data_IF_734756331578
#
_entry.id   IF_734756331578
#
_cell.length_a   1.000
_cell.length_b   1.000
_cell.length_c   1.000
_cell.angle_alpha   90.00
_cell.angle_beta   90.00
_cell.angle_gamma   90.00
#
_symmetry.space_group_name_H-M   'P 1'
#
loop_
_entity.id
_entity.type
_entity.pdbx_description
1 polymer ?
#
# COMPACT_ATOMS: atom_id res chain seq x y z
N UNK A 1 4.24 -17.53 7.84
CA UNK A 1 4.31 -16.97 6.29
C UNK A 1 4.12 -15.47 6.71
N UNK A 2 4.93 -14.83 5.72
CA UNK A 2 4.76 -13.55 5.27
C UNK A 2 4.14 -12.99 4.13
N UNK A 3 3.41 -12.27 3.91
CA UNK A 3 2.63 -11.31 2.96
C UNK A 3 2.50 -10.21 2.67
N UNK A 4 3.00 -9.59 1.89
CA UNK A 4 2.60 -7.85 1.80
C UNK A 4 1.82 -7.76 0.40
N UNK A 5 1.00 -6.12 0.48
CA UNK A 5 -0.25 -6.05 -0.02
C UNK A 5 0.11 -4.87 -0.52
N UNK A 6 0.08 -4.47 -1.58
CA UNK A 6 -0.21 -3.04 -2.06
C UNK A 6 -0.99 -3.22 -3.40
N UNK A 7 -1.53 -1.79 -4.12
CA UNK A 7 -2.32 -1.45 -4.86
C UNK A 7 -2.01 -0.79 -5.53
N UNK A 8 -2.30 0.05 -6.58
CA UNK A 8 -2.66 1.51 -7.39
C UNK A 8 -3.61 2.50 -7.07
N UNK A 9 -5.22 1.83 -6.60
CA UNK A 9 -5.88 2.57 -6.17
C UNK A 9 -5.37 4.05 -5.06
N UNK A 10 -4.66 3.23 -4.15
CA UNK A 10 -4.31 3.95 -2.98
C UNK A 10 -4.49 3.41 -1.54
N UNK A 11 -3.91 3.59 -0.46
CA UNK A 11 -3.49 2.67 0.74
C UNK A 11 -5.22 3.16 1.36
N UNK A 12 -5.89 3.92 0.72
CA UNK A 12 -7.47 3.97 1.68
C UNK A 12 -8.09 3.56 1.05
N UNK A 13 -7.73 2.52 -0.14
CA UNK A 13 -8.98 2.19 -0.99
C UNK A 13 -9.80 0.45 -0.57
N UNK A 14 -10.97 0.50 -0.54
CA UNK A 14 -11.93 -0.28 0.86
C UNK A 14 -10.99 -2.06 0.53
N UNK A 15 -10.70 -1.89 -0.83
CA UNK A 15 -10.14 -3.59 -1.02
C UNK A 15 -9.01 -3.73 -0.81
N UNK A 16 -8.47 -3.31 -0.44
CA UNK A 16 -7.25 -3.17 0.53
C UNK A 16 -7.74 -4.18 1.59
N UNK A 17 -8.32 -2.76 2.36
CA UNK A 17 -8.58 -3.18 3.95
C UNK A 17 -9.61 -4.77 4.31
N UNK A 18 -10.56 -5.09 3.05
CA UNK A 18 -11.20 -6.48 2.83
C UNK A 18 -9.83 -7.44 2.58
N UNK A 19 -9.35 -7.42 1.55
CA UNK A 19 -7.95 -8.27 1.31
C UNK A 19 -7.17 -7.97 2.89
N UNK A 20 -6.70 -7.60 3.47
CA UNK A 20 -5.97 -7.39 4.92
C UNK A 20 -6.76 -8.49 5.59
N UNK A 21 -8.17 -8.04 6.17
CA UNK A 21 -9.01 -8.81 7.01
C UNK A 21 -8.94 -10.46 6.75
N UNK A 22 -9.04 -10.50 5.66
CA UNK A 22 -9.03 -12.19 5.18
C UNK A 22 -7.63 -12.86 5.02
N UNK A 23 -6.09 -12.05 4.43
CA UNK A 23 -5.18 -12.75 4.67
C UNK A 23 -4.42 -12.47 6.07
N UNK A 24 -4.97 -11.94 6.82
CA UNK A 24 -3.96 -11.80 8.24
C UNK A 24 -4.59 -12.85 9.03
N UNK A 25 -5.25 -13.85 8.37
CA UNK A 25 -5.78 -15.10 9.55
C UNK A 25 -4.60 -16.22 8.75
N UNK A 26 -4.03 -15.97 7.83
CA UNK A 26 -3.21 -17.30 6.87
C UNK A 26 -1.55 -16.64 7.64
N UNK A 27 -1.34 -15.61 7.82
CA UNK A 27 0.07 -14.96 7.98
C UNK A 27 0.24 -13.69 8.39
N UNK A 28 1.59 -13.29 8.64
CA UNK A 28 1.84 -11.71 9.13
C UNK A 28 1.75 -11.41 7.56
N UNK A 29 0.74 -9.63 7.58
CA UNK A 29 0.42 -9.51 6.54
C UNK A 29 1.08 -7.87 6.78
N UNK A 30 1.75 -7.49 6.26
CA UNK A 30 2.54 -6.03 6.10
C UNK A 30 1.31 -5.10 4.80
N UNK A 31 0.74 -3.84 4.78
CA UNK A 31 -0.15 -3.20 3.48
C UNK A 31 1.22 -1.83 3.31
N UNK A 32 1.54 -2.16 2.12
CA UNK A 32 2.42 -0.97 1.60
C UNK A 32 1.74 -0.42 0.44
N UNK A 33 1.20 1.26 -0.25
CA UNK A 33 0.40 1.30 -0.80
C UNK A 33 0.51 2.76 -1.79
N UNK A 34 0.51 3.40 -2.66
CA UNK A 34 0.67 4.83 -2.39
C UNK A 34 -0.50 5.73 -1.79
N UNK A 35 -0.30 6.91 -1.10
CA UNK A 35 -1.16 7.72 -0.48
C UNK A 35 -2.36 8.23 -1.44
N UNK A 36 -1.86 8.54 -2.83
CA UNK A 36 -2.98 8.90 -3.66
C UNK A 36 -3.09 7.98 -5.16
N UNK A 37 -4.18 7.65 -5.50
CA UNK A 37 -4.65 7.20 -7.00
C UNK A 37 -3.56 7.04 -7.75
N UNK A 38 -2.98 6.25 -8.52
CA UNK A 38 -1.35 6.19 -9.42
C UNK A 38 -1.88 5.48 -10.85
N UNK A 39 -3.42 5.81 -10.87
CA UNK A 39 -4.06 4.62 -12.23
C UNK A 39 -3.29 6.02 -13.52
N UNK A 40 -3.18 5.11 -14.30
CA UNK A 40 -2.61 5.86 -15.57
C UNK A 40 -0.68 6.10 -15.80
N UNK A 41 -0.02 5.99 -14.16
CA UNK A 41 1.22 6.02 -14.56
C UNK A 41 2.14 4.88 -14.92
N UNK A 42 1.95 3.81 -15.28
CA UNK A 42 2.62 2.43 -15.51
C UNK A 42 3.12 2.17 -14.64
N UNK A 43 4.34 1.42 -14.82
CA UNK A 43 5.36 0.92 -13.86
C UNK A 43 6.63 2.19 -14.16
N UNK A 44 5.85 2.77 -13.54
CA UNK A 44 7.47 4.42 -12.97
C UNK A 44 7.47 3.93 -11.57
N UNK A 45 9.28 4.72 -12.10
CA UNK A 45 9.92 4.81 -10.43
C UNK A 45 10.23 6.00 -10.11
N UNK A 46 10.24 6.73 -9.06
CA UNK A 46 10.46 7.96 -8.74
C UNK A 46 11.79 8.29 -8.41
N UNK A 47 12.86 8.91 -8.87
CA UNK A 47 13.83 8.87 -9.36
C UNK A 47 14.70 10.56 -8.77
N UNK A 48 13.57 11.22 -8.70
CA UNK A 48 14.19 12.69 -8.79
C UNK A 48 13.75 13.47 -7.81
N UNK A 49 13.15 12.76 -6.77
CA UNK A 49 12.34 13.74 -5.28
C UNK A 49 12.60 12.37 -4.71
N UNK A 50 12.65 12.61 -3.10
CA UNK A 50 12.59 11.38 -2.25
C UNK A 50 11.45 11.23 -2.08
N UNK A 51 11.32 9.95 -1.65
CA UNK A 51 10.53 8.89 -1.24
C UNK A 51 9.83 9.14 0.32
N UNK A 52 8.90 9.39 0.76
CA UNK A 52 8.26 9.29 1.95
C UNK A 52 7.26 8.11 2.46
N UNK A 53 7.23 7.77 3.76
CA UNK A 53 6.59 6.53 4.04
C UNK A 53 6.03 6.81 5.49
N UNK A 54 4.74 7.12 5.60
CA UNK A 54 3.73 7.09 6.69
C UNK A 54 3.16 6.06 7.49
N UNK A 55 3.07 5.97 8.26
CA UNK A 55 2.21 4.76 8.85
C UNK A 55 1.04 5.57 9.36
N UNK A 56 -0.23 4.57 8.99
CA UNK A 56 -1.35 5.55 8.98
C UNK A 56 -1.85 4.22 10.79
N UNK A 57 -2.97 4.73 10.83
CA UNK A 57 -3.43 4.46 12.46
C UNK A 57 -4.29 3.10 12.53
N UNK A 58 -4.73 2.76 11.05
CA UNK A 58 -4.78 1.47 10.81
C UNK A 58 -3.47 -0.13 10.63
N UNK A 59 -2.22 0.72 10.94
CA UNK A 59 -0.93 0.17 10.72
C UNK A 59 -0.37 -0.28 9.26
N UNK A 60 -1.33 0.56 8.42
CA UNK A 60 -0.89 0.42 6.80
C UNK A 60 0.09 1.37 6.66
N UNK A 61 1.19 1.32 5.76
CA UNK A 61 2.03 2.45 5.50
C UNK A 61 1.30 3.09 4.11
N UNK A 62 1.71 4.37 3.60
CA UNK A 62 1.08 5.39 2.50
C UNK A 62 2.64 5.67 2.06
N UNK A 63 2.88 5.57 1.30
CA UNK A 63 4.06 6.19 0.37
C UNK A 63 3.57 7.57 -0.82
N UNK A 64 4.26 8.51 -0.53
CA UNK A 64 4.45 9.50 -1.41
C UNK A 64 5.69 8.66 -2.47
N UNK A 65 5.01 8.79 -4.01
CA UNK A 65 5.46 8.94 -4.91
C UNK A 65 5.20 9.26 -6.27
#
# INVERSE_FOLDING_TARGET
MKILISNDDGVYAWGLEVLYKHLRKLGQVWVVAPLEEKSTTGHSLTIHKPLRVNRLDNGFYGVSG
#
